data_IF_421303160323
#
_entry.id   IF_421303160323
#
_cell.length_a   1.000
_cell.length_b   1.000
_cell.length_c   1.000
_cell.angle_alpha   90.00
_cell.angle_beta   90.00
_cell.angle_gamma   90.00
#
_symmetry.space_group_name_H-M   'P 1'
#
loop_
_entity.id
_entity.type
_entity.pdbx_description
1 polymer ?
#
# COMPACT_ATOMS: atom_id res chain seq x y z
N UNK A 1 -73.09 31.24 -9.57
CA UNK A 1 -72.09 31.48 -10.49
C UNK A 1 -70.83 31.54 -9.59
N UNK A 2 -70.28 30.48 -9.89
CA UNK A 2 -69.26 29.74 -9.54
C UNK A 2 -67.77 29.97 -10.07
N UNK A 3 -66.81 30.60 -9.09
CA UNK A 3 -65.67 31.24 -9.92
C UNK A 3 -64.72 30.46 -8.97
N UNK A 4 -63.88 29.80 -10.18
CA UNK A 4 -62.74 28.61 -10.25
C UNK A 4 -61.46 29.39 -9.09
N UNK A 5 -61.12 28.43 -8.44
CA UNK A 5 -60.41 29.11 -7.69
C UNK A 5 -58.88 28.38 -8.06
N UNK A 6 -58.01 28.86 -9.26
CA UNK A 6 -57.09 28.61 -10.34
C UNK A 6 -56.33 27.49 -8.95
N UNK A 7 -55.71 26.19 -8.90
CA UNK A 7 -54.56 25.75 -7.86
C UNK A 7 -53.52 26.14 -8.73
N UNK A 8 -52.98 26.52 -8.05
CA UNK A 8 -51.38 26.64 -7.99
C UNK A 8 -51.00 25.61 -7.26
N UNK A 9 -49.84 24.86 -8.58
CA UNK A 9 -49.15 23.70 -8.16
C UNK A 9 -47.84 23.75 -7.47
N UNK A 10 -48.04 22.58 -6.57
CA UNK A 10 -47.04 22.59 -5.50
C UNK A 10 -45.69 22.63 -6.05
N UNK A 11 -44.50 23.46 -6.43
CA UNK A 11 -43.71 22.89 -7.03
C UNK A 11 -43.12 21.68 -6.00
N UNK A 12 -42.93 21.08 -6.83
CA UNK A 12 -41.90 20.05 -6.05
C UNK A 12 -40.60 20.72 -5.12
N UNK A 13 -39.80 20.23 -4.01
CA UNK A 13 -39.09 20.47 -3.94
C UNK A 13 -37.42 20.02 -4.95
N UNK A 14 -37.54 20.98 -5.46
CA UNK A 14 -36.66 20.37 -6.95
C UNK A 14 -34.72 20.30 -5.89
N UNK A 15 -34.10 18.78 -6.12
CA UNK A 15 -32.70 18.28 -5.52
C UNK A 15 -32.21 19.46 -6.25
N UNK A 16 -31.33 20.19 -5.83
CA UNK A 16 -30.34 21.01 -6.23
C UNK A 16 -29.20 20.50 -6.81
N UNK A 17 -28.73 20.92 -7.93
CA UNK A 17 -27.74 20.04 -8.57
C UNK A 17 -26.50 19.67 -7.74
N UNK A 18 -25.64 18.74 -7.83
CA UNK A 18 -24.42 18.81 -7.21
C UNK A 18 -23.40 18.68 -7.95
N UNK A 19 -22.05 19.78 -7.69
CA UNK A 19 -20.84 20.19 -8.63
C UNK A 19 -19.75 19.56 -7.41
N UNK A 20 -19.41 18.62 -7.64
CA UNK A 20 -17.91 18.55 -7.41
C UNK A 20 -16.92 18.82 -8.41
N UNK A 21 -16.14 19.81 -7.31
CA UNK A 21 -14.49 20.02 -7.85
C UNK A 21 -13.48 19.16 -7.33
N UNK A 22 -12.58 18.50 -8.71
CA UNK A 22 -11.36 17.85 -8.14
C UNK A 22 -10.72 18.43 -8.14
N UNK A 23 -9.75 18.74 -7.20
CA UNK A 23 -8.04 19.81 -6.95
C UNK A 23 -7.03 18.51 -5.86
N UNK A 24 -6.22 18.76 -6.79
CA UNK A 24 -5.05 18.05 -6.45
C UNK A 24 -3.73 18.62 -7.98
N UNK A 25 -2.41 18.38 -7.66
CA UNK A 25 -1.44 17.98 -8.58
C UNK A 25 -1.66 17.09 -9.63
N UNK A 26 -1.10 16.87 -10.63
CA UNK A 26 -1.18 15.85 -12.23
C UNK A 26 -0.43 14.53 -11.13
N UNK A 27 -1.15 13.71 -11.41
CA UNK A 27 -1.23 12.16 -10.73
C UNK A 27 -1.60 11.60 -9.58
N UNK A 28 -2.33 12.71 -8.80
CA UNK A 28 -2.94 12.28 -6.96
C UNK A 28 -4.44 11.59 -7.50
N UNK A 29 -4.65 11.22 -8.60
CA UNK A 29 -5.86 10.31 -8.33
C UNK A 29 -7.05 11.42 -9.03
N UNK A 30 -7.12 12.02 -9.33
CA UNK A 30 -8.48 13.10 -9.67
C UNK A 30 -9.44 12.45 -10.65
N UNK A 31 -8.52 11.74 -12.41
CA UNK A 31 -9.45 11.43 -12.86
C UNK A 31 -10.24 10.22 -12.45
N UNK A 32 -9.53 9.52 -11.82
CA UNK A 32 -9.86 8.17 -11.07
C UNK A 32 -11.26 7.84 -10.14
N UNK A 33 -11.12 9.49 -9.57
CA UNK A 33 -12.25 9.70 -8.54
C UNK A 33 -13.37 10.41 -9.62
N UNK A 34 -13.14 11.02 -10.49
CA UNK A 34 -14.21 11.92 -11.42
C UNK A 34 -14.90 10.41 -12.07
N UNK A 35 -13.99 9.45 -13.12
CA UNK A 35 -14.88 8.47 -13.06
C UNK A 35 -15.79 7.74 -12.29
N UNK A 36 -15.38 7.28 -11.41
CA UNK A 36 -16.32 6.90 -10.28
C UNK A 36 -17.63 7.30 -10.09
N UNK A 37 -17.53 9.04 -9.77
CA UNK A 37 -18.54 9.47 -9.65
C UNK A 37 -19.15 9.72 -11.13
N UNK A 38 -18.57 9.36 -12.47
CA UNK A 38 -19.62 9.47 -13.47
C UNK A 38 -20.46 7.96 -13.60
N UNK A 39 -19.76 6.82 -12.98
CA UNK A 39 -20.67 5.76 -13.04
C UNK A 39 -21.58 5.80 -11.86
N UNK A 40 -21.36 6.54 -10.79
CA UNK A 40 -22.95 6.84 -10.09
C UNK A 40 -23.61 7.99 -10.82
N UNK A 41 -23.54 8.46 -11.81
CA UNK A 41 -24.47 8.97 -12.66
C UNK A 41 -24.11 10.61 -12.56
N UNK A 42 -22.84 11.25 -12.47
CA UNK A 42 -22.26 12.67 -12.31
C UNK A 42 -22.08 12.60 -13.95
N UNK A 43 -22.37 13.63 -14.46
CA UNK A 43 -21.63 14.60 -15.37
C UNK A 43 -19.93 14.78 -15.44
N UNK A 44 -19.76 13.92 -16.52
CA UNK A 44 -17.64 14.36 -16.06
C UNK A 44 -17.52 15.93 -17.08
N UNK A 45 -16.87 16.65 -16.50
CA UNK A 45 -16.12 17.85 -17.58
C UNK A 45 -15.01 17.81 -17.26
N UNK A 46 -13.86 17.68 -18.59
CA UNK A 46 -12.27 17.13 -18.39
C UNK A 46 -11.83 17.77 -19.33
N UNK A 47 -10.94 18.92 -19.17
CA UNK A 47 -10.34 19.47 -20.29
C UNK A 47 -9.12 18.80 -20.80
N UNK A 48 -8.75 17.85 -20.26
CA UNK A 48 -7.63 16.96 -20.94
C UNK A 48 -9.06 16.20 -22.01
N UNK A 49 -9.81 15.12 -21.76
CA UNK A 49 -10.62 14.60 -22.86
C UNK A 49 -11.09 15.80 -24.26
N UNK A 50 -11.95 16.56 -23.73
CA UNK A 50 -12.35 17.61 -24.67
C UNK A 50 -10.97 18.22 -25.67
N UNK A 51 -9.87 18.11 -25.20
CA UNK A 51 -8.76 18.69 -26.18
C UNK A 51 -8.30 17.52 -26.33
N UNK A 52 -7.95 16.12 -26.20
CA UNK A 52 -7.68 15.10 -27.03
C UNK A 52 -9.14 15.05 -28.14
N UNK A 53 -10.16 14.78 -28.19
CA UNK A 53 -11.22 14.75 -29.00
C UNK A 53 -11.35 15.88 -30.01
N UNK A 54 -11.25 17.02 -29.04
CA UNK A 54 -11.13 17.76 -30.52
C UNK A 54 -9.93 18.08 -31.42
N UNK A 55 -8.98 18.21 -30.46
CA UNK A 55 -7.66 18.68 -31.63
C UNK A 55 -6.75 17.34 -31.39
N UNK A 56 -6.59 16.69 -30.70
CA UNK A 56 -5.73 14.89 -30.57
C UNK A 56 -4.60 14.72 -29.81
N UNK A 57 -3.36 14.94 -30.32
CA UNK A 57 -2.13 14.72 -29.41
C UNK A 57 -1.35 16.05 -29.49
N UNK A 58 -1.18 16.62 -28.59
CA UNK A 58 -0.22 18.17 -27.87
C UNK A 58 1.31 17.73 -28.79
N UNK A 59 1.50 18.82 -29.64
CA UNK A 59 3.23 18.10 -30.45
C UNK A 59 3.41 17.21 -31.48
N UNK A 60 2.14 16.71 -31.82
CA UNK A 60 1.95 15.97 -32.64
C UNK A 60 1.01 15.95 -33.60
N UNK A 61 -0.16 16.41 -33.19
CA UNK A 61 -1.39 16.49 -34.27
C UNK A 61 -1.84 18.15 -34.20
N UNK A 62 -1.58 18.72 -33.29
CA UNK A 62 -1.44 20.36 -32.84
C UNK A 62 0.05 20.77 -32.29
N UNK A 63 0.68 21.95 -32.81
CA UNK A 63 1.52 22.57 -32.05
C UNK A 63 1.64 22.71 -30.37
N UNK A 64 2.64 22.53 -29.80
CA UNK A 64 3.01 22.60 -28.57
C UNK A 64 2.68 24.13 -27.77
N UNK A 65 2.82 25.11 -28.96
CA UNK A 65 2.43 26.83 -28.61
C UNK A 65 0.90 27.20 -28.26
N UNK A 66 0.77 26.17 -29.32
CA UNK A 66 -0.99 26.22 -29.29
C UNK A 66 -2.11 25.37 -27.99
N UNK A 67 -1.50 24.98 -27.06
CA UNK A 67 -1.98 24.07 -26.28
C UNK A 67 -2.81 25.27 -25.29
N UNK A 68 -2.23 26.61 -24.61
CA UNK A 68 -2.83 27.20 -23.47
C UNK A 68 -4.20 27.63 -24.48
N UNK A 69 -3.66 28.48 -25.36
CA UNK A 69 -5.22 29.15 -26.15
C UNK A 69 -5.97 27.79 -26.33
N UNK A 70 -5.58 27.16 -26.68
CA UNK A 70 -6.79 25.80 -27.39
C UNK A 70 -7.81 25.75 -25.94
N UNK A 71 -6.72 25.19 -24.75
CA UNK A 71 -7.54 25.12 -23.68
C UNK A 71 -8.26 26.15 -22.82
N UNK A 72 -7.65 27.22 -23.26
CA UNK A 72 -8.96 27.98 -22.62
C UNK A 72 -9.79 28.31 -23.18
N UNK A 73 -9.61 27.88 -24.56
CA UNK A 73 -11.62 27.80 -25.45
C UNK A 73 -12.20 26.80 -25.15
N UNK A 74 -11.59 25.18 -24.57
CA UNK A 74 -12.19 24.73 -24.20
C UNK A 74 -12.13 24.82 -22.89
N UNK A 75 -12.10 25.28 -21.91
CA UNK A 75 -12.52 25.91 -20.59
C UNK A 75 -13.77 26.40 -20.68
N UNK A 76 -13.83 27.67 -21.26
CA UNK A 76 -14.39 28.37 -21.58
C UNK A 76 -16.16 27.81 -22.36
N UNK A 77 -15.89 27.00 -23.21
CA UNK A 77 -16.96 26.23 -23.66
C UNK A 77 -16.99 24.90 -22.55
N UNK A 78 -16.47 24.34 -21.71
CA UNK A 78 -17.24 23.75 -20.71
C UNK A 78 -17.55 24.39 -19.90
N UNK A 79 -17.66 25.68 -19.39
CA UNK A 79 -17.89 26.41 -18.20
C UNK A 79 -19.36 26.94 -18.72
N UNK A 80 -19.71 26.17 -19.89
CA UNK A 80 -21.16 27.17 -20.55
C UNK A 80 -21.93 25.38 -20.75
N UNK A 81 -21.22 24.78 -20.57
CA UNK A 81 -21.93 23.29 -20.44
C UNK A 81 -22.22 23.01 -19.07
N UNK A 82 -21.44 23.04 -18.86
CA UNK A 82 -21.25 23.05 -16.53
C UNK A 82 -22.99 24.30 -16.33
N UNK A 83 -23.19 25.39 -16.62
CA UNK A 83 -24.24 26.00 -16.34
C UNK A 83 -25.46 25.48 -16.86
N UNK A 84 -25.11 25.31 -18.31
CA UNK A 84 -26.47 23.99 -19.03
C UNK A 84 -26.79 23.38 -17.84
N UNK A 85 -26.01 22.44 -17.49
CA UNK A 85 -26.40 21.01 -16.92
C UNK A 85 -26.67 21.47 -16.03
N UNK A 86 -26.45 22.30 -15.10
CA UNK A 86 -26.83 22.95 -13.66
C UNK A 86 -28.69 23.36 -13.69
N UNK A 87 -28.84 23.98 -14.62
CA UNK A 87 -29.78 24.71 -14.87
C UNK A 87 -31.18 23.01 -15.47
N UNK A 88 -30.53 22.03 -15.62
CA UNK A 88 -31.41 21.07 -15.89
C UNK A 88 -31.23 19.72 -14.98
N UNK A 89 -31.01 20.31 -13.83
CA UNK A 89 -30.84 19.79 -12.16
C UNK A 89 -29.93 18.34 -12.64
N UNK A 90 -29.15 18.44 -13.40
CA UNK A 90 -28.12 17.47 -13.06
C UNK A 90 -26.77 17.75 -12.56
N UNK A 91 -26.51 16.33 -11.88
CA UNK A 91 -25.05 16.55 -10.87
C UNK A 91 -23.71 16.04 -11.92
N UNK A 92 -22.97 17.23 -11.54
CA UNK A 92 -21.57 17.54 -12.28
C UNK A 92 -20.58 17.38 -11.52
N UNK A 93 -18.95 16.38 -12.04
CA UNK A 93 -17.77 16.12 -11.34
C UNK A 93 -16.79 16.71 -12.55
N UNK A 94 -16.39 18.23 -11.82
CA UNK A 94 -15.20 19.14 -12.46
C UNK A 94 -13.86 18.07 -12.86
N UNK A 95 -13.49 17.50 -13.89
CA UNK A 95 -12.43 17.17 -13.23
C UNK A 95 -11.23 17.98 -14.11
N UNK A 96 -10.80 19.22 -13.99
CA UNK A 96 -9.82 19.96 -13.44
C UNK A 96 -9.06 19.68 -12.85
N UNK A 97 -7.89 20.14 -12.23
CA UNK A 97 -6.72 20.50 -11.33
C UNK A 97 -6.71 21.48 -10.51
N UNK A 98 -7.70 22.61 -10.64
CA UNK A 98 -7.88 23.96 -9.59
C UNK A 98 -6.62 24.34 -8.74
N UNK A 99 -5.30 24.75 -9.80
CA UNK A 99 -3.99 25.03 -8.80
C UNK A 99 -3.94 26.13 -7.99
N UNK A 100 -4.77 27.27 -8.05
CA UNK A 100 -4.70 28.46 -7.48
C UNK A 100 -6.22 28.66 -6.75
N UNK A 101 -6.01 29.18 -5.56
CA UNK A 101 -7.05 29.52 -4.76
C UNK A 101 -8.23 30.45 -5.92
N UNK A 102 -7.24 30.99 -6.49
CA UNK A 102 -8.35 32.47 -7.34
C UNK A 102 -9.22 31.50 -7.95
N UNK A 103 -8.67 30.81 -8.86
CA UNK A 103 -9.73 29.76 -9.76
C UNK A 103 -10.76 29.03 -9.42
N UNK A 104 -10.23 28.74 -8.24
CA UNK A 104 -11.60 27.65 -6.91
C UNK A 104 -12.23 28.44 -6.63
N UNK A 105 -12.22 29.82 -5.96
CA UNK A 105 -13.27 30.98 -5.60
C UNK A 105 -14.33 31.41 -7.26
N UNK A 106 -13.31 31.52 -7.82
CA UNK A 106 -14.04 31.65 -9.21
C UNK A 106 -15.17 30.91 -9.68
N UNK A 107 -14.97 29.35 -9.84
CA UNK A 107 -15.91 28.25 -10.19
C UNK A 107 -17.07 28.22 -8.97
N UNK A 108 -16.61 28.39 -7.59
CA UNK A 108 -17.40 27.99 -6.19
C UNK A 108 -18.57 29.18 -6.65
N UNK A 109 -18.01 30.87 -6.73
CA UNK A 109 -19.27 31.64 -6.97
C UNK A 109 -20.13 31.53 -8.26
N UNK A 110 -19.48 30.77 -9.46
CA UNK A 110 -19.77 30.59 -10.73
C UNK A 110 -21.06 29.68 -10.49
N UNK A 111 -20.79 28.23 -10.06
CA UNK A 111 -21.43 27.08 -9.28
C UNK A 111 -22.98 27.85 -8.21
N UNK A 112 -22.48 28.79 -7.60
CA UNK A 112 -23.47 28.94 -6.48
C UNK A 112 -24.58 30.15 -7.02
N UNK A 113 -23.93 31.05 -7.93
CA UNK A 113 -24.71 31.92 -8.54
C UNK A 113 -25.85 31.33 -9.97
N UNK A 114 -25.53 30.10 -10.30
CA UNK A 114 -26.07 29.40 -10.81
C UNK A 114 -26.78 28.14 -10.15
N UNK A 115 -26.92 28.41 -8.69
CA UNK A 115 -28.10 27.81 -7.75
C UNK A 115 -27.91 26.01 -7.56
N UNK A 116 -26.27 25.50 -7.45
CA UNK A 116 -25.84 24.56 -7.59
C UNK A 116 -25.02 24.51 -6.06
N UNK A 117 -25.39 23.32 -5.61
CA UNK A 117 -24.20 23.00 -4.14
C UNK A 117 -22.99 22.89 -5.31
N UNK A 118 -21.88 23.03 -3.82
CA UNK A 118 -20.40 22.83 -4.25
C UNK A 118 -19.74 21.85 -3.66
N UNK A 119 -19.19 20.96 -4.05
CA UNK A 119 -18.02 20.25 -3.17
C UNK A 119 -16.68 20.35 -3.71
N UNK A 120 -15.80 20.73 -2.58
CA UNK A 120 -15.02 20.57 -3.03
C UNK A 120 -13.89 19.39 -2.76
N UNK A 121 -13.36 18.27 -3.67
CA UNK A 121 -12.11 17.28 -3.27
C UNK A 121 -11.10 17.42 -3.53
N UNK A 122 -10.36 17.46 -3.05
CA UNK A 122 -8.83 17.80 -2.78
C UNK A 122 -7.81 16.33 -2.29
N UNK A 123 -7.50 15.47 -3.59
CA UNK A 123 -6.83 15.03 -3.84
C UNK A 123 -5.44 14.81 -3.69
N UNK A 124 -5.08 14.88 -2.08
CA UNK A 124 -3.55 15.06 -1.88
C UNK A 124 -2.81 14.03 -2.00
N UNK A 125 -1.42 14.00 -1.85
CA UNK A 125 -0.55 12.89 -2.16
C UNK A 125 0.79 13.85 -2.35
N UNK A 126 1.68 12.31 -1.46
CA UNK A 126 3.17 12.79 -1.61
C UNK A 126 3.98 12.86 -2.60
N UNK A 127 4.54 13.75 -3.01
CA UNK A 127 5.64 13.61 -4.10
C UNK A 127 6.16 12.57 -4.68
N UNK A 128 6.57 11.96 -4.01
CA UNK A 128 7.26 10.27 -4.29
C UNK A 128 5.78 9.61 -4.92
N UNK A 129 4.64 9.70 -4.33
CA UNK A 129 3.63 8.70 -4.75
C UNK A 129 3.60 9.12 -5.92
N UNK A 130 3.40 10.71 -6.08
CA UNK A 130 3.11 11.11 -7.59
C UNK A 130 3.83 10.94 -8.94
N UNK A 131 5.71 11.07 -8.57
CA UNK A 131 6.32 10.65 -9.40
C UNK A 131 5.97 9.25 -9.85
N UNK A 132 6.13 8.15 -8.87
CA UNK A 132 5.68 6.95 -9.34
C UNK A 132 4.73 6.32 -10.16
N UNK A 133 3.04 7.22 -9.70
CA UNK A 133 2.39 7.18 -10.76
C UNK A 133 2.52 7.47 -11.68
N UNK A 134 2.95 8.54 -12.39
CA UNK A 134 3.55 9.18 -13.53
C UNK A 134 4.29 8.61 -14.05
N UNK A 135 5.10 7.87 -13.37
CA UNK A 135 6.57 7.06 -14.32
C UNK A 135 5.40 5.78 -15.09
N UNK A 136 4.81 4.99 -14.77
CA UNK A 136 4.19 4.38 -15.00
C UNK A 136 2.64 4.85 -16.02
N UNK A 137 2.28 6.08 -15.60
CA UNK A 137 1.64 7.17 -16.83
C UNK A 137 1.81 6.90 -18.09
N UNK A 138 3.29 7.65 -17.78
CA UNK A 138 4.56 8.14 -18.92
C UNK A 138 4.00 7.10 -20.44
N UNK A 139 4.25 5.78 -19.55
CA UNK A 139 4.10 4.45 -20.90
C UNK A 139 3.38 4.25 -21.54
N UNK A 140 1.86 4.73 -21.20
CA UNK A 140 0.63 4.36 -22.63
C UNK A 140 0.10 6.26 -22.05
N UNK A 141 -0.08 7.13 -23.18
CA UNK A 141 -0.81 7.98 -23.39
C UNK A 141 -2.02 8.10 -23.88
N UNK A 142 -3.12 8.43 -23.75
CA UNK A 142 -4.48 8.62 -23.91
C UNK A 142 -5.28 9.93 -23.55
N UNK A 143 -6.42 9.97 -23.61
CA UNK A 143 -7.32 11.06 -23.69
C UNK A 143 -7.16 11.93 -21.90
N UNK A 144 -6.39 10.81 -21.15
CA UNK A 144 -6.62 11.09 -19.68
C UNK A 144 -5.38 11.58 -19.81
N UNK A 145 -4.32 11.59 -20.47
CA UNK A 145 -3.13 11.18 -20.22
C UNK A 145 -2.33 11.63 -21.31
N UNK A 146 -2.40 13.16 -21.84
CA UNK A 146 -2.36 13.03 -23.29
C UNK A 146 -0.83 14.03 -23.47
N UNK A 147 0.08 13.97 -22.48
CA UNK A 147 1.64 14.31 -23.07
C UNK A 147 2.69 13.42 -21.31
N UNK A 148 3.33 13.23 -21.94
CA UNK A 148 4.41 12.80 -21.05
C UNK A 148 4.55 13.98 -19.36
N UNK A 149 4.50 14.05 -18.50
CA UNK A 149 4.67 14.22 -17.25
C UNK A 149 6.44 14.40 -16.92
N UNK A 150 7.24 15.00 -17.22
CA UNK A 150 8.78 14.68 -16.32
C UNK A 150 9.08 14.83 -15.08
N UNK A 151 9.95 14.77 -14.73
CA UNK A 151 10.29 15.26 -13.10
C UNK A 151 10.14 16.37 -12.88
N UNK A 152 10.93 17.18 -13.36
CA UNK A 152 11.18 18.75 -13.43
C UNK A 152 9.94 19.38 -13.52
N UNK A 153 8.94 18.82 -14.83
CA UNK A 153 7.68 19.41 -14.45
C UNK A 153 6.43 19.19 -13.39
N UNK A 154 6.61 17.79 -13.02
CA UNK A 154 6.07 17.42 -11.63
C UNK A 154 6.57 18.28 -10.56
N UNK A 155 8.30 18.88 -10.43
CA UNK A 155 8.57 19.86 -9.51
C UNK A 155 7.94 21.31 -9.85
N UNK A 156 7.94 21.80 -11.20
CA UNK A 156 7.06 22.76 -10.99
C UNK A 156 5.56 22.97 -10.47
N UNK A 157 5.04 21.90 -10.88
CA UNK A 157 3.50 21.81 -10.35
C UNK A 157 3.29 21.28 -9.50
N UNK A 158 3.80 20.77 -8.91
CA UNK A 158 3.83 20.58 -6.86
C UNK A 158 4.58 21.93 -6.41
N UNK A 159 5.22 22.95 -6.74
CA UNK A 159 5.40 23.99 -6.12
C UNK A 159 4.82 24.69 -6.15
N UNK A 160 4.28 24.85 -7.40
CA UNK A 160 3.36 26.12 -8.07
C UNK A 160 1.74 25.77 -7.34
N UNK A 161 1.84 24.77 -7.01
CA UNK A 161 0.11 24.25 -6.71
C UNK A 161 -0.13 24.98 -5.33
N UNK A 162 -1.17 25.78 -5.18
CA UNK A 162 -1.27 26.45 -3.56
C UNK A 162 -2.65 25.10 -3.23
N UNK A 163 -2.14 24.56 -2.16
CA UNK A 163 -2.95 23.36 -0.99
C UNK A 163 -3.93 24.34 -0.84
N UNK A 164 -5.53 23.62 -0.92
CA UNK A 164 -6.38 24.16 -0.49
C UNK A 164 -6.42 23.91 1.02
N UNK A 165 -7.24 25.56 1.96
CA UNK A 165 -6.70 25.27 3.12
C UNK A 165 -8.27 26.49 3.81
N UNK A 166 -8.69 25.52 4.71
CA UNK A 166 -10.29 26.26 5.05
C UNK A 166 -11.00 26.60 4.05
N UNK A 167 -11.28 25.97 2.97
CA UNK A 167 -12.15 26.63 2.06
C UNK A 167 -13.12 25.60 1.82
N UNK A 168 -13.27 24.87 3.00
CA UNK A 168 -14.50 23.99 3.28
C UNK A 168 -14.32 22.52 2.31
N UNK A 169 -12.99 22.40 2.06
CA UNK A 169 -12.54 20.95 1.41
C UNK A 169 -12.68 19.52 2.19
N UNK A 170 -12.98 18.43 0.86
CA UNK A 170 -12.95 17.43 1.47
C UNK A 170 -11.62 16.85 0.87
N UNK A 171 -10.40 16.53 2.36
CA UNK A 171 -9.34 15.94 1.88
C UNK A 171 -9.23 14.74 1.70
N UNK A 172 -8.82 14.14 0.43
CA UNK A 172 -9.01 12.56 0.26
C UNK A 172 -7.16 12.22 0.43
N UNK A 173 -6.82 12.05 1.59
CA UNK A 173 -5.39 11.41 1.35
C UNK A 173 -5.15 10.40 0.85
N UNK A 174 -4.69 10.35 -0.73
CA UNK A 174 -4.13 9.33 -1.21
C UNK A 174 -3.08 8.70 -0.80
N UNK A 175 -3.34 7.81 -0.02
CA UNK A 175 -2.60 6.53 0.92
C UNK A 175 -1.74 6.23 -0.65
N UNK A 176 -0.40 5.44 -0.17
CA UNK A 176 0.60 5.53 -1.17
C UNK A 176 -0.58 3.77 -1.40
N UNK A 177 -1.34 3.49 -2.59
CA UNK A 177 -1.26 1.83 -2.18
C UNK A 177 0.29 1.70 -2.02
N UNK A 178 -0.04 0.62 -0.76
CA UNK A 178 0.86 0.35 -0.41
C UNK A 178 1.47 -0.96 -1.57
N UNK A 179 2.61 -0.69 -2.17
CA UNK A 179 2.55 -0.82 -3.22
C UNK A 179 2.06 -2.45 -3.74
N UNK A 180 0.86 -2.61 -4.43
CA UNK A 180 0.90 -3.38 -5.16
C UNK A 180 2.06 -3.61 -6.07
N UNK A 181 3.20 -3.85 -5.47
CA UNK A 181 4.27 -4.96 -5.83
C UNK A 181 3.69 -5.96 -6.09
N UNK A 182 3.24 -6.35 -7.52
CA UNK A 182 2.53 -7.58 -7.92
C UNK A 182 3.41 -8.33 -7.01
N UNK A 183 2.43 -9.27 -6.15
CA UNK A 183 2.94 -10.36 -5.51
C UNK A 183 4.17 -10.86 -6.10
N UNK A 184 4.41 -10.94 -7.92
CA UNK A 184 5.30 -11.81 -8.72
C UNK A 184 6.10 -10.62 -8.45
N UNK A 185 6.45 -9.64 -8.48
CA UNK A 185 8.12 -9.15 -8.28
C UNK A 185 8.72 -8.90 -7.09
N UNK A 186 7.79 -8.75 -5.97
CA UNK A 186 8.87 -9.31 -4.45
C UNK A 186 9.03 -10.73 -5.08
N UNK A 187 8.34 -11.68 -5.07
CA UNK A 187 8.71 -13.27 -5.36
C UNK A 187 9.83 -13.10 -6.50
N UNK A 188 9.81 -12.38 -7.41
CA UNK A 188 11.05 -12.28 -8.27
C UNK A 188 12.36 -11.91 -7.77
N UNK A 189 12.14 -11.36 -7.12
CA UNK A 189 13.65 -10.14 -6.56
C UNK A 189 14.17 -11.30 -5.69
N UNK A 190 12.90 -11.81 -4.70
CA UNK A 190 13.77 -13.07 -4.20
C UNK A 190 14.06 -14.22 -4.01
N UNK A 191 13.86 -14.48 -5.34
CA UNK A 191 14.49 -15.58 -6.57
C UNK A 191 15.77 -15.28 -7.00
N UNK A 192 15.34 -13.73 -7.50
CA UNK A 192 17.06 -13.35 -8.20
C UNK A 192 17.91 -13.04 -6.87
N UNK A 193 17.63 -12.91 -5.90
CA UNK A 193 18.83 -12.84 -4.35
C UNK A 193 18.90 -14.01 -3.90
N UNK A 194 18.07 -15.06 -4.24
CA UNK A 194 18.19 -16.27 -3.19
C UNK A 194 19.63 -16.67 -3.51
N UNK A 195 20.40 -16.71 -4.55
CA UNK A 195 22.01 -17.60 -4.03
C UNK A 195 23.06 -16.58 -3.66
N UNK A 196 22.72 -15.82 -3.82
CA UNK A 196 23.54 -14.38 -2.79
C UNK A 196 23.39 -14.47 -1.14
N UNK A 197 22.46 -14.87 -0.94
CA UNK A 197 21.63 -15.09 0.47
C UNK A 197 22.12 -16.02 1.09
N UNK A 198 21.67 -17.21 0.30
CA UNK A 198 22.32 -18.84 0.49
C UNK A 198 23.44 -18.78 0.83
N UNK A 199 24.31 -18.11 -0.16
CA UNK A 199 25.88 -17.86 0.01
C UNK A 199 26.25 -16.91 1.47
N UNK A 200 26.25 -15.65 1.53
CA UNK A 200 26.08 -15.15 2.79
C UNK A 200 25.80 -15.40 4.11
N UNK A 201 24.93 -16.24 4.14
CA UNK A 201 24.13 -16.58 5.73
C UNK A 201 25.02 -18.09 6.16
N UNK A 202 25.65 -18.65 4.67
CA UNK A 202 26.00 -20.06 4.96
C UNK A 202 25.44 -20.88 5.56
N UNK A 203 26.29 -21.89 6.59
CA UNK A 203 25.29 -23.22 7.28
C UNK A 203 25.35 -22.30 8.89
N UNK A 204 25.82 -21.44 8.99
CA UNK A 204 25.07 -20.55 10.58
C UNK A 204 24.49 -19.74 10.83
N UNK A 205 24.28 -18.83 9.46
CA UNK A 205 23.41 -17.79 9.42
C UNK A 205 24.60 -17.08 9.73
N UNK A 206 24.53 -15.42 9.32
CA UNK A 206 25.50 -13.99 9.63
C UNK A 206 26.01 -13.68 11.21
N UNK A 207 26.69 -12.98 11.30
CA UNK A 207 26.67 -12.57 12.88
C UNK A 207 25.16 -12.19 13.67
N UNK A 208 24.94 -11.15 12.57
CA UNK A 208 23.58 -10.69 12.85
C UNK A 208 22.54 -11.62 13.94
N UNK A 209 22.27 -12.44 12.94
CA UNK A 209 21.42 -13.58 12.82
C UNK A 209 21.58 -14.03 14.14
N UNK A 210 22.97 -14.47 14.22
CA UNK A 210 23.39 -15.88 15.29
C UNK A 210 23.74 -15.22 16.85
N UNK A 211 24.34 -13.93 16.82
CA UNK A 211 24.33 -13.19 17.71
C UNK A 211 22.84 -12.39 18.50
N UNK A 212 22.73 -11.79 17.60
CA UNK A 212 21.19 -11.23 18.05
C UNK A 212 19.79 -12.09 18.20
N UNK A 213 19.58 -11.84 17.02
CA UNK A 213 18.32 -12.25 16.34
C UNK A 213 18.07 -13.93 17.47
N UNK A 214 18.90 -15.16 16.80
CA UNK A 214 18.44 -16.34 17.18
C UNK A 214 18.51 -16.58 18.70
N UNK A 215 19.37 -16.34 19.83
CA UNK A 215 19.32 -16.58 21.09
C UNK A 215 18.12 -15.70 21.71
N UNK A 216 17.63 -14.62 21.78
CA UNK A 216 16.40 -14.23 22.10
C UNK A 216 15.38 -14.46 21.74
N UNK A 217 14.91 -15.20 20.39
CA UNK A 217 13.88 -15.18 19.47
C UNK A 217 13.96 -16.54 20.20
N UNK A 218 15.04 -17.48 20.40
CA UNK A 218 15.01 -19.47 20.75
C UNK A 218 14.51 -19.39 22.37
N UNK A 219 15.13 -18.31 23.19
CA UNK A 219 14.47 -18.31 24.52
C UNK A 219 13.12 -17.62 24.52
N UNK A 220 12.62 -17.21 23.91
CA UNK A 220 11.13 -16.24 23.25
C UNK A 220 10.46 -17.64 22.91
N UNK A 221 10.84 -18.66 22.09
CA UNK A 221 10.33 -19.70 21.41
C UNK A 221 10.38 -20.84 22.53
N UNK A 222 11.14 -21.00 23.46
CA UNK A 222 11.35 -22.20 24.25
C UNK A 222 10.74 -23.47 23.72
N UNK A 223 11.93 -24.07 22.81
CA UNK A 223 11.69 -25.24 21.55
C UNK A 223 11.89 -26.57 22.50
N UNK A 224 10.78 -27.45 22.36
CA UNK A 224 10.92 -28.69 23.33
C UNK A 224 10.81 -29.68 22.06
N UNK A 225 11.51 -31.03 22.16
CA UNK A 225 11.32 -32.02 21.24
C UNK A 225 9.95 -32.66 20.84
N UNK A 226 8.94 -31.91 21.25
CA UNK A 226 7.53 -32.79 21.30
C UNK A 226 6.46 -31.74 20.76
N UNK A 227 7.34 -30.75 20.27
CA UNK A 227 6.99 -29.40 19.52
C UNK A 227 6.98 -29.66 17.71
N UNK A 228 6.15 -29.11 17.53
CA UNK A 228 5.81 -29.11 16.30
C UNK A 228 5.22 -27.56 15.67
N UNK A 229 6.45 -26.91 14.84
CA UNK A 229 6.90 -25.76 14.81
C UNK A 229 6.70 -25.17 13.47
N UNK A 230 5.91 -24.20 13.35
CA UNK A 230 5.67 -23.68 11.98
C UNK A 230 6.75 -22.39 11.63
N UNK A 231 8.11 -22.38 10.53
CA UNK A 231 8.90 -21.24 10.42
C UNK A 231 8.38 -20.54 8.99
N UNK A 232 8.01 -19.59 8.98
CA UNK A 232 7.83 -18.83 8.36
C UNK A 232 8.75 -17.87 8.05
N UNK A 233 9.04 -17.90 6.14
CA UNK A 233 9.55 -17.14 5.49
C UNK A 233 10.90 -17.71 5.90
N UNK A 234 11.53 -18.98 6.12
CA UNK A 234 12.23 -19.76 6.26
C UNK A 234 13.86 -19.36 5.21
N UNK A 235 13.87 -18.53 4.89
CA UNK A 235 15.14 -18.48 3.67
C UNK A 235 15.40 -20.23 3.59
N UNK A 236 16.87 -20.16 3.63
CA UNK A 236 17.95 -20.98 3.15
C UNK A 236 17.75 -22.06 4.57
N UNK A 237 16.75 -22.07 5.42
CA UNK A 237 16.35 -23.10 6.32
C UNK A 237 17.51 -23.41 7.53
N UNK A 238 18.42 -21.73 7.76
CA UNK A 238 19.12 -22.00 8.85
C UNK A 238 18.59 -22.07 10.11
N UNK A 239 17.38 -21.54 10.33
CA UNK A 239 16.72 -21.76 11.25
C UNK A 239 16.17 -22.80 11.59
N UNK A 240 15.13 -23.56 10.72
CA UNK A 240 14.91 -24.35 10.97
C UNK A 240 15.67 -25.78 11.07
N UNK A 241 17.04 -25.90 10.79
CA UNK A 241 18.54 -26.98 10.87
C UNK A 241 18.67 -26.63 12.50
N UNK A 242 18.41 -25.52 13.07
CA UNK A 242 19.18 -25.39 14.46
C UNK A 242 17.83 -25.95 15.27
N UNK A 243 16.53 -25.34 14.87
CA UNK A 243 15.89 -26.61 15.86
C UNK A 243 15.56 -27.96 15.67
N UNK A 244 15.40 -28.65 14.46
CA UNK A 244 15.79 -30.16 14.31
C UNK A 244 17.19 -30.66 14.75
N UNK A 245 18.16 -29.95 15.09
CA UNK A 245 19.42 -30.07 16.28
C UNK A 245 18.73 -30.75 17.52
N UNK A 246 17.99 -30.16 17.73
CA UNK A 246 17.22 -30.01 19.04
C UNK A 246 16.23 -31.28 19.09
N UNK A 247 16.25 -32.13 17.76
CA UNK A 247 15.23 -33.29 17.60
C UNK A 247 13.66 -32.74 17.84
N UNK A 248 13.71 -31.30 17.09
CA UNK A 248 12.30 -29.84 16.96
C UNK A 248 11.74 -30.56 15.83
N UNK A 249 10.45 -30.98 15.69
CA UNK A 249 9.95 -30.98 14.43
C UNK A 249 9.56 -29.97 13.47
N UNK A 250 9.59 -29.77 12.40
CA UNK A 250 9.40 -27.96 11.90
C UNK A 250 8.74 -28.41 10.52
N UNK A 251 7.52 -27.71 10.15
CA UNK A 251 7.41 -27.19 8.71
C UNK A 251 7.41 -25.79 8.27
N UNK A 252 8.57 -25.77 6.91
CA UNK A 252 9.12 -24.28 6.96
C UNK A 252 8.81 -24.08 5.56
N UNK A 253 8.23 -22.98 5.19
CA UNK A 253 7.82 -22.08 3.76
C UNK A 253 8.62 -20.82 3.84
N UNK A 254 8.72 -20.77 2.71
CA UNK A 254 9.22 -19.09 2.06
C UNK A 254 8.57 -18.96 0.87
N UNK A 255 8.68 -17.94 0.50
CA UNK A 255 7.86 -17.35 -0.83
C UNK A 255 8.52 -17.51 -2.53
N UNK A 256 9.86 -17.80 -2.11
CA UNK A 256 10.46 -17.83 -3.03
C UNK A 256 11.16 -19.25 -3.17
N UNK A 257 10.23 -19.84 -4.36
CA UNK A 257 10.89 -21.39 -4.82
C UNK A 257 12.47 -21.59 -4.79
N UNK A 258 12.78 -20.52 -4.97
CA UNK A 258 14.90 -20.83 -4.96
C UNK A 258 15.21 -20.93 -3.92
N UNK A 259 14.77 -20.02 -2.89
CA UNK A 259 14.90 -20.41 -1.43
C UNK A 259 14.31 -21.82 -0.99
N UNK A 260 13.67 -21.76 -1.27
CA UNK A 260 13.27 -23.36 -1.01
C UNK A 260 14.24 -24.56 -1.37
N UNK A 261 14.36 -24.38 -2.60
CA UNK A 261 15.25 -25.61 -3.01
C UNK A 261 16.95 -25.51 -2.78
N UNK A 262 17.06 -24.62 -2.05
CA UNK A 262 18.42 -23.82 -1.60
C UNK A 262 18.25 -24.51 -0.01
N UNK A 263 16.98 -23.94 0.60
CA UNK A 263 16.97 -24.82 1.54
C UNK A 263 17.16 -26.34 1.84
N UNK A 264 16.12 -27.03 1.07
CA UNK A 264 15.90 -28.47 1.12
C UNK A 264 17.83 -29.29 0.23
N UNK A 265 18.22 -28.32 -0.03
CA UNK A 265 19.59 -28.89 -0.69
C UNK A 265 20.60 -28.89 0.37
N UNK A 266 20.98 -27.67 1.64
CA UNK A 266 21.51 -27.13 2.41
C UNK A 266 21.21 -28.11 3.66
N UNK A 267 20.03 -28.33 3.51
CA UNK A 267 19.27 -28.89 5.40
C UNK A 267 18.86 -30.29 5.11
N UNK A 268 19.83 -30.91 3.85
CA UNK A 268 19.28 -32.31 3.78
C UNK A 268 19.82 -33.61 4.31
N UNK A 269 20.50 -33.28 5.50
CA UNK A 269 20.76 -34.35 6.90
C UNK A 269 19.43 -33.99 7.95
N UNK A 270 18.52 -32.86 7.94
CA UNK A 270 17.56 -32.85 8.68
C UNK A 270 16.39 -33.48 7.79
N UNK A 271 16.37 -33.85 6.66
CA UNK A 271 14.77 -34.40 6.31
C UNK A 271 13.43 -34.79 6.83
N UNK A 272 14.50 -35.49 7.74
CA UNK A 272 13.45 -36.55 9.01
C UNK A 272 12.64 -35.30 9.72
N UNK A 273 13.41 -34.36 9.65
CA UNK A 273 13.16 -32.99 10.93
C UNK A 273 11.98 -32.37 10.50
N UNK A 274 12.54 -31.38 9.11
CA UNK A 274 11.86 -30.61 8.43
C UNK A 274 10.96 -30.77 7.23
N UNK A 275 10.03 -30.67 7.10
CA UNK A 275 9.28 -30.45 5.82
C UNK A 275 9.87 -29.04 5.13
N UNK A 276 9.74 -28.45 4.02
CA UNK A 276 10.18 -27.75 3.07
C UNK A 276 9.00 -27.50 2.18
N UNK A 277 8.59 -26.26 1.86
CA UNK A 277 7.48 -26.09 0.88
C UNK A 277 7.09 -23.93 0.81
N UNK A 278 6.70 -24.33 -0.43
CA UNK A 278 6.08 -22.81 -1.28
C UNK A 278 4.86 -22.24 -0.36
N UNK A 279 5.14 -21.40 -0.16
CA UNK A 279 4.14 -20.68 0.10
C UNK A 279 3.68 -18.90 0.24
N UNK A 280 2.35 -18.33 -0.14
CA UNK A 280 2.28 -16.94 0.05
C UNK A 280 1.66 -16.54 1.45
N UNK A 281 2.75 -15.92 2.00
CA UNK A 281 2.58 -15.46 3.41
C UNK A 281 1.28 -14.04 3.38
N UNK A 282 0.31 -13.68 2.13
CA UNK A 282 -0.23 -12.87 1.89
C UNK A 282 -1.35 -13.36 1.56
N UNK A 283 -1.52 -14.84 1.57
CA UNK A 283 -2.46 -15.31 1.00
C UNK A 283 -3.11 -16.72 1.97
N UNK A 284 -4.03 -16.13 2.56
CA UNK A 284 -5.24 -17.15 3.58
C UNK A 284 -5.03 -18.31 3.04
N UNK A 285 -5.89 -18.72 1.76
CA UNK A 285 -6.14 -20.21 0.90
C UNK A 285 -4.27 -21.19 1.05
N UNK A 286 -3.29 -20.04 0.55
CA UNK A 286 -2.02 -20.91 0.48
C UNK A 286 -1.20 -21.25 2.02
N UNK A 287 -2.33 -20.07 2.95
CA UNK A 287 -1.12 -20.29 4.47
C UNK A 287 -2.28 -22.11 5.06
N UNK A 288 -3.42 -21.42 4.68
CA UNK A 288 -4.46 -22.89 5.13
C UNK A 288 -3.91 -24.08 4.39
N UNK A 289 -3.26 -24.22 3.36
CA UNK A 289 -3.07 -25.69 2.51
C UNK A 289 -1.52 -25.85 4.05
N UNK A 290 -1.35 -25.05 4.64
CA UNK A 290 0.11 -25.68 5.29
C UNK A 290 -0.80 -26.66 6.75
N UNK A 291 -2.07 -26.56 7.19
CA UNK A 291 -2.35 -27.87 7.96
C UNK A 291 -2.30 -29.35 7.81
N UNK A 292 -1.65 -29.17 8.77
CA UNK A 292 -1.89 -31.17 9.24
C UNK A 292 -2.49 -31.79 9.97
N UNK A 293 -2.51 -32.64 9.77
CA UNK A 293 -3.57 -33.41 11.04
C UNK A 293 -3.27 -33.23 12.72
N UNK A 294 -2.01 -32.88 12.96
CA UNK A 294 -1.54 -32.25 14.23
C UNK A 294 -1.11 -30.40 13.99
N UNK A 295 -2.09 -29.59 14.48
CA UNK A 295 -1.67 -28.56 15.02
C UNK A 295 -0.25 -27.96 15.17
N UNK A 296 0.38 -26.92 14.90
CA UNK A 296 1.32 -26.13 15.48
C UNK A 296 1.01 -25.86 16.70
N UNK A 297 2.28 -26.10 17.67
CA UNK A 297 2.10 -26.17 18.83
C UNK A 297 2.90 -24.27 19.12
N UNK A 298 3.74 -24.09 18.12
CA UNK A 298 4.98 -22.96 17.94
C UNK A 298 4.75 -22.41 16.73
N UNK A 299 4.94 -21.09 16.46
CA UNK A 299 5.01 -20.19 14.90
C UNK A 299 6.33 -19.68 15.57
N UNK A 300 7.20 -18.95 14.42
CA UNK A 300 8.58 -18.31 14.34
C UNK A 300 8.41 -17.93 12.97
N UNK A 301 9.03 -16.30 13.12
CA UNK A 301 8.98 -15.36 11.60
C UNK A 301 10.21 -14.32 12.31
N UNK A 302 11.64 -14.86 11.68
CA UNK A 302 12.66 -13.91 11.79
C UNK A 302 13.35 -13.36 10.75
N UNK A 303 13.09 -11.68 10.91
CA UNK A 303 13.49 -10.90 9.86
C UNK A 303 12.74 -10.79 8.82
N UNK A 304 11.21 -11.47 8.87
CA UNK A 304 10.80 -11.48 7.37
C UNK A 304 9.40 -10.62 7.38
N UNK A 305 9.08 -9.95 8.49
CA UNK A 305 7.29 -9.35 8.41
C UNK A 305 7.66 -7.97 8.22
N UNK A 306 8.70 -7.28 7.65
CA UNK A 306 9.07 -5.91 7.07
C UNK A 306 9.45 -6.05 5.76
N UNK A 307 8.88 -7.77 5.11
CA UNK A 307 9.20 -7.59 3.79
C UNK A 307 8.23 -8.22 3.27
N UNK A 308 6.93 -8.64 4.03
CA UNK A 308 5.61 -8.88 3.90
C UNK A 308 4.93 -7.75 3.89
N UNK A 309 4.43 -7.64 2.44
CA UNK A 309 3.55 -6.56 1.93
C UNK A 309 2.08 -6.17 2.57
N UNK A 310 1.28 -7.60 2.96
CA UNK A 310 0.16 -7.77 4.37
C UNK A 310 0.24 -9.04 4.49
N UNK A 311 0.41 -8.02 5.91
CA UNK A 311 0.50 -9.20 7.17
C UNK A 311 -0.47 -9.79 8.03
N UNK A 312 -1.82 -9.13 7.37
CA UNK A 312 -3.15 -9.73 8.18
C UNK A 312 -3.69 -11.26 8.00
N UNK A 313 -3.42 -11.31 6.24
CA UNK A 313 -3.24 -12.78 6.44
C UNK A 313 -2.77 -13.93 6.86
N UNK A 314 -1.45 -13.83 7.23
CA UNK A 314 -0.20 -14.27 7.81
C UNK A 314 -0.74 -14.78 9.21
N UNK A 315 -0.84 -13.24 10.37
CA UNK A 315 -1.22 -13.09 11.25
C UNK A 315 -2.79 -14.40 11.93
N UNK A 316 -3.75 -14.02 10.97
CA UNK A 316 -5.14 -14.74 10.95
C UNK A 316 -4.72 -16.15 10.87
N UNK A 317 -3.69 -16.45 9.78
CA UNK A 317 -3.71 -18.14 9.72
C UNK A 317 -2.89 -19.06 10.36
N UNK A 318 -1.95 -17.97 10.92
CA UNK A 318 -0.91 -18.42 12.28
C UNK A 318 -2.16 -18.63 13.38
N UNK A 319 -2.78 -17.87 13.50
CA UNK A 319 -3.68 -18.06 14.99
C UNK A 319 -4.65 -19.32 14.84
N UNK A 320 -5.02 -19.37 13.15
CA UNK A 320 -5.72 -20.82 12.94
C UNK A 320 -4.91 -21.80 13.08
N UNK A 321 -3.69 -22.05 12.77
CA UNK A 321 -3.12 -23.13 12.44
C UNK A 321 -2.24 -23.26 13.90
N UNK A 322 -2.02 -22.71 15.10
CA UNK A 322 -1.81 -22.77 16.13
C UNK A 322 -2.75 -23.51 16.85
N UNK A 323 -2.43 -24.66 17.95
CA UNK A 323 -3.11 -25.16 19.06
C UNK A 323 -3.52 -23.85 19.94
N UNK A 324 -4.20 -24.30 20.93
CA UNK A 324 -4.69 -23.39 22.11
C UNK A 324 -3.26 -23.45 22.67
N UNK A 325 -2.94 -21.91 23.56
CA UNK A 325 -1.87 -21.88 24.33
C UNK A 325 -0.55 -21.77 23.32
N UNK A 326 -0.71 -22.13 22.07
CA UNK A 326 0.37 -22.44 21.21
C UNK A 326 1.01 -20.78 20.67
N UNK A 327 2.38 -20.70 21.11
CA UNK A 327 2.93 -19.72 20.97
C UNK A 327 3.50 -19.22 19.51
N UNK A 328 3.48 -17.66 19.16
CA UNK A 328 3.77 -17.35 18.12
C UNK A 328 5.39 -16.33 18.24
N UNK A 329 6.09 -16.16 17.98
CA UNK A 329 7.39 -15.39 18.09
C UNK A 329 7.93 -15.07 16.63
N UNK A 330 7.74 -13.40 16.50
CA UNK A 330 8.41 -12.88 15.49
C UNK A 330 9.60 -11.93 15.76
N UNK A 331 10.48 -11.81 15.00
CA UNK A 331 11.74 -10.67 15.21
C UNK A 331 11.29 -10.41 13.64
N UNK A 332 11.56 -8.45 13.79
CA UNK A 332 11.83 -7.35 12.75
C UNK A 332 12.45 -6.33 12.68
N UNK A 333 12.68 -5.51 12.15
CA UNK A 333 13.00 -4.22 12.07
C UNK A 333 12.18 -3.28 13.07
N UNK A 334 13.31 -2.76 14.22
CA UNK A 334 12.66 -1.42 14.80
C UNK A 334 12.29 -0.19 14.23
N UNK A 335 10.76 -0.43 13.71
CA UNK A 335 10.24 0.81 13.25
C UNK A 335 10.46 2.30 13.76
N UNK A 336 10.78 2.37 14.81
CA UNK A 336 11.06 3.82 15.34
C UNK A 336 12.80 3.77 14.56
N UNK A 337 13.73 3.22 15.01
CA UNK A 337 15.23 3.73 14.74
C UNK A 337 16.04 3.20 13.08
N UNK A 338 15.34 1.90 12.78
CA UNK A 338 16.07 1.08 11.53
C UNK A 338 15.60 2.55 10.03
N UNK A 339 14.34 3.23 10.15
CA UNK A 339 13.69 3.31 9.08
C UNK A 339 13.42 4.68 9.52
N UNK A 340 14.42 5.89 9.96
CA UNK A 340 14.73 7.37 10.37
C UNK A 340 13.52 7.89 9.01
N UNK A 341 12.01 7.74 9.29
CA UNK A 341 11.19 8.40 8.49
C UNK A 341 10.28 9.57 9.49
N UNK A 342 9.92 10.55 8.35
CA UNK A 342 8.93 11.59 8.67
C UNK A 342 7.50 10.81 8.80
N UNK A 343 7.61 10.02 8.44
CA UNK A 343 6.14 9.30 8.18
C UNK A 343 5.81 8.16 9.07
N UNK A 344 6.07 8.01 10.77
CA UNK A 344 6.12 6.55 11.54
C UNK A 344 4.72 6.35 11.92
N UNK A 345 3.91 7.01 11.81
CA UNK A 345 2.40 6.67 11.81
C UNK A 345 1.97 5.86 10.88
N UNK A 346 2.76 6.16 9.50
CA UNK A 346 1.82 6.07 7.71
C UNK A 346 2.20 5.18 7.64
N UNK A 347 1.21 3.76 7.44
CA UNK A 347 2.33 2.79 6.55
C UNK A 347 2.51 3.30 5.16
N UNK A 348 4.13 2.77 4.82
CA UNK A 348 4.65 2.56 3.56
C UNK A 348 5.76 1.80 3.36
N UNK A 349 6.42 1.71 2.05
CA UNK A 349 7.35 0.67 1.30
C UNK A 349 8.38 1.62 1.06
N UNK A 350 9.49 1.39 1.20
CA UNK A 350 10.83 1.66 0.87
C UNK A 350 11.37 0.12 0.14
N UNK A 351 13.14 0.99 -0.86
CA UNK A 351 13.69 -0.19 -1.13
C UNK A 351 15.01 -0.23 -0.49
N UNK A 352 15.85 -1.13 -0.46
CA UNK A 352 17.28 -1.17 0.19
C UNK A 352 17.75 -2.26 0.24
N UNK A 353 19.34 -2.39 0.42
CA UNK A 353 19.98 -3.34 0.51
C UNK A 353 20.54 -4.19 1.85
N UNK A 354 20.12 -5.07 2.36
CA UNK A 354 19.96 -5.40 3.90
C UNK A 354 21.90 -6.08 3.47
N UNK A 355 22.46 -6.42 2.45
CA UNK A 355 23.82 -7.44 2.53
C UNK A 355 24.42 -6.52 1.21
N UNK A 356 25.41 -5.88 1.65
CA UNK A 356 26.39 -5.44 0.46
C UNK A 356 26.51 -5.99 -0.68
N UNK A 357 26.40 -5.68 -1.88
CA UNK A 357 26.66 -6.24 -2.96
C UNK A 357 25.31 -7.24 -3.50
N UNK A 358 24.42 -7.40 -2.48
CA UNK A 358 22.91 -7.94 -3.07
C UNK A 358 22.35 -7.63 -4.62
N UNK A 359 22.25 -8.38 -5.14
CA UNK A 359 21.95 -8.19 -6.68
C UNK A 359 20.63 -7.21 -7.03
N UNK A 360 19.74 -6.58 -5.73
CA UNK A 360 18.47 -6.48 -6.04
C UNK A 360 18.07 -5.78 -4.99
N UNK A 361 17.84 -4.60 -4.97
CA UNK A 361 17.34 -3.80 -3.98
C UNK A 361 15.66 -4.87 -2.88
N UNK A 362 15.47 -5.20 -2.24
CA UNK A 362 14.12 -5.52 -1.74
C UNK A 362 13.54 -4.13 -1.46
N UNK A 363 12.28 -4.79 -1.33
CA UNK A 363 10.94 -4.31 -0.49
C UNK A 363 10.46 -4.15 0.81
N UNK A 364 10.52 -3.24 1.78
CA UNK A 364 10.70 -3.24 3.37
C UNK A 364 9.25 -2.29 3.27
N UNK A 365 8.19 -2.77 4.42
CA UNK A 365 7.11 -2.75 4.69
C UNK A 365 6.82 -1.76 6.04
N UNK A 366 7.25 -0.45 6.57
CA UNK A 366 7.35 0.22 7.21
C UNK A 366 5.51 0.20 8.56
N UNK A 367 5.21 -0.16 9.15
CA UNK A 367 4.41 -0.29 9.85
C UNK A 367 4.90 0.05 11.62
N UNK A 368 3.76 1.34 11.65
CA UNK A 368 3.97 1.59 13.32
C UNK A 368 3.95 0.49 14.39
N UNK A 369 4.40 0.45 15.60
CA UNK A 369 4.44 -0.28 16.82
C UNK A 369 3.10 -0.45 17.05
N UNK A 370 2.35 0.63 17.02
CA UNK A 370 0.67 0.37 16.66
C UNK A 370 -0.10 -0.22 16.10
N UNK A 371 0.34 -0.04 15.21
CA UNK A 371 -0.31 -1.08 13.47
C UNK A 371 0.10 -2.67 14.26
N UNK A 372 1.19 -2.93 14.27
CA UNK A 372 1.89 -4.48 14.58
C UNK A 372 0.97 -4.85 15.94
N UNK A 373 1.32 -4.59 17.12
CA UNK A 373 0.29 -4.61 18.22
C UNK A 373 -1.26 -4.61 18.53
N UNK A 374 -1.37 -3.26 17.31
CA UNK A 374 -3.32 -3.54 17.18
C UNK A 374 -3.78 -4.63 16.38
N UNK A 375 -2.91 -5.05 15.26
CA UNK A 375 -3.19 -6.39 14.58
C UNK A 375 -2.97 -7.86 15.39
N UNK A 376 -2.10 -7.78 16.11
CA UNK A 376 -2.15 -8.99 17.05
C UNK A 376 -3.28 -9.21 17.92
N UNK A 377 -4.18 -7.83 18.70
CA UNK A 377 -4.63 -8.09 19.56
C UNK A 377 -5.84 -8.22 18.50
N UNK A 378 -6.48 -7.33 17.09
CA UNK A 378 -7.63 -7.69 16.44
C UNK A 378 -7.31 -9.51 15.69
N UNK A 379 -5.93 -9.85 15.94
CA UNK A 379 -6.56 -11.39 15.67
C UNK A 379 -6.54 -12.21 16.72
N UNK A 380 -6.69 -11.74 18.06
CA UNK A 380 -7.11 -12.26 18.97
C UNK A 380 -5.67 -13.38 19.56
N UNK A 381 -4.30 -12.76 19.79
CA UNK A 381 -3.31 -13.06 19.77
C UNK A 381 -3.22 -11.93 21.88
N UNK A 382 -2.64 -12.74 22.29
CA UNK A 382 -2.30 -11.78 23.31
C UNK A 382 -0.78 -11.84 23.28
N UNK A 383 -0.02 -10.72 23.08
CA UNK A 383 0.90 -10.34 24.10
C UNK A 383 1.68 -10.74 25.13
N UNK A 384 2.68 -11.44 25.29
CA UNK A 384 3.02 -11.78 26.48
C UNK A 384 4.61 -11.14 26.78
N UNK A 385 5.26 -10.90 25.96
CA UNK A 385 6.73 -10.62 25.61
C UNK A 385 7.24 -9.48 24.36
N UNK A 386 7.90 -8.69 24.40
CA UNK A 386 8.27 -7.64 23.52
C UNK A 386 9.47 -7.44 24.88
N UNK A 387 10.60 -7.52 23.57
CA UNK A 387 11.65 -7.09 23.80
C UNK A 387 12.67 -6.02 22.45
N UNK A 388 13.42 -5.01 22.80
CA UNK A 388 14.33 -4.39 21.61
C UNK A 388 15.77 -5.30 22.00
N UNK A 389 16.44 -5.22 20.71
CA UNK A 389 17.83 -5.94 20.45
C UNK A 389 18.40 -4.96 19.71
N UNK A 390 20.02 -4.67 20.56
CA UNK A 390 20.32 -3.78 19.64
C UNK A 390 21.97 -4.43 19.12
N UNK A 391 22.07 -4.20 17.77
CA UNK A 391 23.91 -5.05 17.08
C UNK A 391 24.76 -3.82 17.07
N UNK A 392 24.11 -2.95 16.01
CA UNK A 392 25.72 -1.59 15.93
C UNK A 392 25.30 -0.98 17.21
N UNK A 393 25.00 -0.45 17.50
CA UNK A 393 24.49 0.76 18.77
C UNK A 393 24.01 0.02 19.73
N UNK A 394 24.84 -0.03 21.00
CA UNK A 394 24.54 -0.42 22.56
C UNK A 394 23.04 0.06 22.80
N UNK A 395 23.14 1.25 22.20
CA UNK A 395 21.94 2.64 23.16
C UNK A 395 20.69 2.41 21.91
N UNK A 396 21.07 1.94 20.60
CA UNK A 396 19.56 1.77 20.05
C UNK A 396 19.27 1.04 19.49
N UNK A 397 18.22 0.09 19.61
CA UNK A 397 17.83 -0.52 18.98
C UNK A 397 17.72 -1.15 17.99
N UNK A 398 18.35 -2.30 16.55
CA UNK A 398 18.26 -2.29 15.71
C UNK A 398 16.90 -3.20 15.08
N UNK A 399 16.18 -4.04 16.23
CA UNK A 399 15.20 -5.29 16.09
C UNK A 399 14.47 -5.02 16.91
N UNK A 400 12.93 -5.55 16.93
CA UNK A 400 11.84 -5.75 17.94
C UNK A 400 11.87 -7.64 17.90
N UNK A 401 11.70 -8.06 19.20
CA UNK A 401 11.33 -9.32 18.83
C UNK A 401 9.94 -9.47 19.99
N UNK A 402 8.70 -10.05 19.39
CA UNK A 402 7.39 -10.26 20.05
C UNK A 402 7.08 -11.75 20.35
N UNK A 403 6.77 -12.02 21.49
CA UNK A 403 5.77 -12.74 22.19
C UNK A 403 4.69 -12.85 22.24
N UNK A 404 3.79 -13.48 21.22
CA UNK A 404 2.17 -13.40 21.41
C UNK A 404 1.84 -15.40 21.90
N UNK A 405 0.64 -14.93 22.38
CA UNK A 405 -0.17 -16.63 22.72
C UNK A 405 -1.38 -16.19 22.11
N UNK A 406 -1.41 -17.54 21.40
CA UNK A 406 -3.49 -17.44 21.44
C UNK A 406 -3.85 -18.57 22.59
N UNK A 407 -4.97 -17.09 23.06
CA UNK A 407 -5.52 -17.98 24.25
C UNK A 407 -6.68 -18.54 24.04
N UNK A 408 -6.99 -19.87 24.88
CA UNK A 408 -8.57 -20.33 24.57
C UNK A 408 -9.40 -19.54 24.93
N UNK A 409 -10.09 -19.59 23.96
CA UNK A 409 -11.81 -18.52 24.12
C UNK A 409 -12.80 -19.88 24.48
#
# INVERSE_FOLDING_TARGET
MQIDRCRFGKRKRGFMSKVIMMCGVCGSGKTTYAKKKEQEGYIRLSIDEEMWKLYGRKGIDYPEEQYEKLSEQVEAALQKKLLSLIQQGKDVVIDFSFWSKENRNVYKELIQKAGAETELVYMKASKELLQKRLYKRNQVLNANSPFVITDEILEHHYHAFQEPWGEGEKVILQKEDIMQYSKEESKAIWNQNAEFWDCAMGDESNDFHREVVRPKVTELLNPDPTDYILDIACGNGNYSAYLAEKAVSVLAFDYSEKMVELAKKRQKRYADYIEFCVADATNETSLMALKRNKPFTKAVSNMAVMDITDIKPLFTSVYKLLEDNGVFVFATQHPCFVTLTEKYMTPHSYYDIAIEGQPQKQCYYHRSLQDIFNLCFDTGFVIDGFYEECYFNKEIPDIIIVRAIKIER
#
